data_IF_982497058631
#
_entry.id   IF_982497058631
#
_cell.length_a   1.000
_cell.length_b   1.000
_cell.length_c   1.000
_cell.angle_alpha   90.00
_cell.angle_beta   90.00
_cell.angle_gamma   90.00
#
_symmetry.space_group_name_H-M   'P 1'
#
loop_
_entity.id
_entity.type
_entity.pdbx_description
1 polymer ?
#
# COMPACT_ATOMS: atom_id res chain seq x y z
N UNK A 1 -22.10 37.92 -4.53
CA UNK A 1 -22.01 38.76 -5.29
C UNK A 1 -20.60 38.12 -5.90
N UNK A 2 -20.45 38.28 -7.29
CA UNK A 2 -19.39 38.11 -7.94
C UNK A 2 -18.39 39.61 -8.58
N UNK A 3 -17.16 39.56 -7.97
CA UNK A 3 -16.45 40.59 -8.28
C UNK A 3 -15.44 40.37 -9.40
N UNK A 4 -14.95 40.63 -10.56
CA UNK A 4 -14.33 40.53 -11.43
C UNK A 4 -13.94 41.55 -12.69
N UNK A 5 -12.52 41.89 -12.88
CA UNK A 5 -12.39 43.15 -13.89
C UNK A 5 -13.20 44.87 -13.60
N UNK A 6 -13.38 44.81 -12.11
CA UNK A 6 -13.32 45.39 -11.74
C UNK A 6 -15.11 45.80 -11.48
N UNK A 7 -15.59 45.14 -11.99
CA UNK A 7 -17.32 44.99 -11.99
C UNK A 7 -17.99 44.46 -11.00
N UNK A 8 -18.86 44.04 -10.63
CA UNK A 8 -19.75 43.43 -9.20
C UNK A 8 -21.47 42.72 -10.50
N UNK A 9 -21.19 41.90 -9.80
CA UNK A 9 -22.76 41.14 -10.45
C UNK A 9 -23.12 40.62 -9.09
N UNK A 10 -24.21 40.61 -8.57
CA UNK A 10 -24.80 40.00 -7.45
C UNK A 10 -26.24 39.04 -7.90
N UNK A 11 -26.55 37.88 -7.30
CA UNK A 11 -27.62 37.31 -7.38
C UNK A 11 -28.23 37.32 -6.13
N UNK A 12 -29.80 37.78 -5.79
CA UNK A 12 -30.61 38.26 -5.03
C UNK A 12 -32.09 37.55 -5.41
N UNK A 13 -33.15 37.25 -4.68
CA UNK A 13 -33.77 36.40 -4.62
C UNK A 13 -35.31 37.70 -3.92
N UNK A 14 -34.91 38.92 -3.57
CA UNK A 14 -35.50 40.00 -3.86
C UNK A 14 -35.02 41.10 -4.62
N UNK A 15 -34.52 40.58 -5.44
CA UNK A 15 -34.54 41.59 -6.30
C UNK A 15 -35.43 41.49 -7.55
N UNK A 16 -36.53 43.23 -7.63
CA UNK A 16 -37.24 43.16 -8.66
C UNK A 16 -37.10 43.24 -9.87
N UNK A 17 -36.53 42.54 -10.80
CA UNK A 17 -36.60 42.03 -12.32
C UNK A 17 -37.68 42.80 -12.93
N UNK A 18 -37.38 43.76 -13.99
CA UNK A 18 -38.27 44.09 -15.18
C UNK A 18 -38.19 42.76 -15.65
N UNK A 19 -39.65 42.60 -15.90
CA UNK A 19 -39.42 41.37 -16.72
C UNK A 19 -40.80 41.99 -17.74
N UNK A 20 -40.56 41.91 -19.09
CA UNK A 20 -41.42 41.92 -20.36
C UNK A 20 -42.61 40.57 -21.47
N UNK A 21 -43.63 40.87 -20.25
CA UNK A 21 -44.60 39.93 -20.25
C UNK A 21 -45.55 40.54 -21.88
N UNK A 22 -45.73 39.37 -22.53
CA UNK A 22 -46.27 39.67 -23.84
C UNK A 22 -47.96 39.68 -23.88
N UNK A 23 -48.38 39.29 -22.32
CA UNK A 23 -49.80 40.09 -22.06
C UNK A 23 -49.80 40.16 -20.67
N UNK A 24 -49.12 39.73 -19.33
CA UNK A 24 -49.04 40.05 -18.10
C UNK A 24 -48.96 38.90 -16.89
N UNK A 25 -47.80 39.24 -16.48
CA UNK A 25 -47.46 38.61 -15.05
C UNK A 25 -48.53 37.65 -14.82
N UNK A 26 -49.63 38.36 -14.21
CA UNK A 26 -51.28 37.79 -13.68
C UNK A 26 -51.98 36.71 -14.83
N UNK A 27 -51.81 37.14 -15.97
CA UNK A 27 -52.26 36.57 -17.38
C UNK A 27 -51.61 34.87 -17.56
N UNK A 28 -50.67 35.06 -17.25
CA UNK A 28 -49.15 33.77 -17.45
C UNK A 28 -49.57 32.77 -16.38
N UNK A 29 -49.86 33.98 -15.22
CA UNK A 29 -49.75 32.52 -14.11
C UNK A 29 -50.99 31.86 -13.87
N UNK A 30 -51.70 32.83 -13.98
CA UNK A 30 -53.52 32.22 -14.12
C UNK A 30 -53.29 30.96 -15.55
N UNK A 31 -52.85 31.12 -16.22
CA UNK A 31 -53.05 30.14 -17.52
C UNK A 31 -52.42 28.78 -17.68
N UNK A 32 -51.40 29.17 -16.64
CA UNK A 32 -50.05 28.15 -16.08
C UNK A 32 -50.42 27.73 -14.66
N UNK A 33 -51.46 27.63 -13.94
CA UNK A 33 -51.58 27.74 -12.34
C UNK A 33 -50.52 27.22 -11.83
N UNK A 34 -49.46 28.38 -11.80
CA UNK A 34 -48.57 28.41 -10.71
C UNK A 34 -48.21 30.46 -10.57
N UNK A 35 -47.23 30.42 -9.48
CA UNK A 35 -46.94 31.34 -9.03
C UNK A 35 -45.14 31.93 -10.20
N UNK A 36 -44.94 33.17 -10.94
CA UNK A 36 -43.64 33.00 -11.72
C UNK A 36 -42.88 33.38 -10.36
N UNK A 37 -41.98 32.50 -10.29
CA UNK A 37 -40.38 32.76 -9.51
C UNK A 37 -39.41 33.29 -10.95
N UNK A 38 -38.61 34.55 -10.59
CA UNK A 38 -37.63 34.80 -11.05
C UNK A 38 -36.81 33.53 -10.87
N UNK A 39 -35.75 33.31 -11.84
CA UNK A 39 -34.69 32.36 -11.90
C UNK A 39 -33.76 33.35 -11.53
N UNK A 40 -33.77 34.19 -10.10
CA UNK A 40 -32.71 34.74 -9.74
C UNK A 40 -31.17 34.16 -9.28
N UNK A 41 -31.36 32.85 -9.54
CA UNK A 41 -30.38 32.14 -8.96
C UNK A 41 -29.39 32.03 -10.46
N UNK A 42 -29.38 32.36 -11.73
CA UNK A 42 -28.96 32.46 -12.97
C UNK A 42 -29.12 34.26 -13.44
N UNK A 43 -29.74 34.95 -12.88
CA UNK A 43 -30.39 36.06 -13.63
C UNK A 43 -28.76 36.91 -12.81
N UNK A 44 -27.81 37.25 -13.59
CA UNK A 44 -27.00 38.94 -12.81
C UNK A 44 -27.37 39.70 -12.68
N UNK A 45 -27.25 40.90 -11.31
CA UNK A 45 -27.43 41.82 -11.62
C UNK A 45 -26.26 42.59 -11.23
N UNK A 46 -26.21 43.48 -12.30
CA UNK A 46 -25.24 44.59 -12.18
C UNK A 46 -25.50 45.83 -11.11
N UNK A 47 -24.22 45.61 -10.10
CA UNK A 47 -24.20 46.43 -9.04
C UNK A 47 -22.93 47.19 -9.31
N UNK A 48 -23.29 48.52 -8.61
CA UNK A 48 -22.27 49.37 -9.17
C UNK A 48 -21.53 49.32 -7.48
N UNK A 49 -20.00 49.78 -7.64
CA UNK A 49 -19.31 49.87 -6.43
C UNK A 49 -19.90 50.30 -5.56
N UNK A 50 -20.50 52.10 -5.85
CA UNK A 50 -20.89 52.80 -4.89
C UNK A 50 -22.24 51.84 -3.91
N UNK A 51 -22.56 50.64 -4.78
CA UNK A 51 -24.03 50.32 -3.73
C UNK A 51 -22.82 48.91 -3.25
N UNK A 52 -22.07 48.45 -2.95
CA UNK A 52 -21.59 47.79 -2.31
C UNK A 52 -21.00 48.14 -1.03
N UNK A 53 -20.41 47.41 0.13
CA UNK A 53 -20.16 47.62 1.64
C UNK A 53 -19.21 48.44 1.29
N UNK A 54 -18.54 49.22 1.88
CA UNK A 54 -17.13 49.77 1.64
C UNK A 54 -15.64 49.23 2.12
N UNK A 55 -15.81 48.75 3.20
CA UNK A 55 -15.02 47.78 3.64
C UNK A 55 -14.68 46.38 2.30
N UNK A 56 -15.39 46.25 2.21
CA UNK A 56 -15.29 45.16 0.32
C UNK A 56 -14.43 45.73 -0.31
N UNK A 57 -15.39 46.71 -0.69
CA UNK A 57 -14.27 47.29 -1.67
C UNK A 57 -13.00 47.61 -1.24
N UNK A 58 -12.56 47.71 0.00
CA UNK A 58 -11.25 48.76 0.43
C UNK A 58 -10.47 47.05 0.24
N UNK A 59 -10.68 45.92 1.30
CA UNK A 59 -10.34 44.70 1.27
C UNK A 59 -10.06 44.33 -0.25
N UNK A 60 -10.91 44.18 -0.95
CA UNK A 60 -10.57 43.41 -2.22
C UNK A 60 -9.36 44.58 -3.34
N UNK A 61 -8.99 45.86 -2.87
CA UNK A 61 -8.01 46.83 -3.28
C UNK A 61 -6.97 46.52 -2.74
N UNK A 62 -7.00 46.43 -1.25
CA UNK A 62 -5.73 45.64 -0.29
C UNK A 62 -4.88 44.45 -1.27
N UNK A 63 -5.92 43.47 -1.53
CA UNK A 63 -5.36 42.66 -1.96
C UNK A 63 -5.12 42.30 -3.69
N UNK A 64 -5.31 43.28 -3.95
CA UNK A 64 -5.44 43.76 -5.66
C UNK A 64 -5.83 42.12 -6.38
N UNK A 65 -7.36 42.13 -5.77
CA UNK A 65 -8.12 40.80 -6.19
C UNK A 65 -8.21 40.82 -7.91
N UNK A 66 -8.31 39.95 -8.31
CA UNK A 66 -8.89 39.87 -9.71
C UNK A 66 -10.21 39.64 -9.84
N UNK A 67 -10.44 38.28 -9.44
CA UNK A 67 -11.66 37.79 -9.32
C UNK A 67 -12.16 37.40 -7.70
N UNK A 68 -13.25 37.82 -6.97
CA UNK A 68 -13.89 37.33 -5.78
C UNK A 68 -15.33 36.83 -5.93
N UNK A 69 -15.40 35.99 -4.94
CA UNK A 69 -16.84 35.45 -4.72
C UNK A 69 -17.19 35.72 -2.75
N UNK A 70 -18.33 36.70 -2.72
CA UNK A 70 -18.53 37.02 -2.22
C UNK A 70 -20.07 36.99 -1.57
N UNK A 71 -19.72 36.44 -0.44
CA UNK A 71 -21.14 35.67 0.55
C UNK A 71 -21.65 36.07 1.01
N UNK A 72 -22.62 36.31 1.55
CA UNK A 72 -23.25 37.00 2.83
C UNK A 72 -23.60 35.71 4.08
N UNK A 73 -22.91 35.34 4.88
CA UNK A 73 -23.40 34.30 5.48
C UNK A 73 -24.28 34.32 6.75
N UNK A 74 -25.33 33.62 6.60
CA UNK A 74 -26.49 33.66 8.09
C UNK A 74 -25.66 33.11 9.44
N UNK A 75 -24.72 32.29 9.40
CA UNK A 75 -24.00 31.60 10.39
C UNK A 75 -22.60 31.69 10.36
N UNK A 76 -22.34 33.18 10.54
CA UNK A 76 -20.83 33.41 10.78
C UNK A 76 -19.99 32.71 11.94
N UNK A 77 -20.02 32.39 13.20
CA UNK A 77 -19.44 31.66 14.00
C UNK A 77 -19.12 29.98 13.55
N UNK A 78 -20.67 29.24 13.19
CA UNK A 78 -19.79 28.12 12.81
C UNK A 78 -19.42 27.57 11.31
N UNK A 79 -19.66 28.73 9.94
CA UNK A 79 -18.63 29.06 9.30
C UNK A 79 -17.17 29.18 9.46
N UNK A 80 -17.17 30.19 10.41
CA UNK A 80 -16.18 30.14 10.69
C UNK A 80 -15.29 29.20 11.50
N UNK A 81 -16.04 28.66 12.12
CA UNK A 81 -15.37 27.32 12.91
C UNK A 81 -15.28 26.38 12.00
N UNK A 82 -15.84 26.04 10.82
CA UNK A 82 -15.68 25.27 10.08
C UNK A 82 -14.30 25.59 8.99
N UNK A 83 -14.72 26.82 8.71
CA UNK A 83 -13.12 27.06 7.82
C UNK A 83 -11.44 27.43 8.32
N UNK A 84 -11.71 27.42 10.23
CA UNK A 84 -10.63 27.11 10.65
C UNK A 84 -10.22 25.63 10.91
N UNK A 85 -11.48 24.52 11.01
CA UNK A 85 -11.09 23.05 10.74
C UNK A 85 -10.25 22.54 9.71
N UNK A 86 -10.83 23.31 8.01
CA UNK A 86 -10.64 23.41 7.19
C UNK A 86 -8.89 23.33 6.94
N UNK A 87 -8.67 24.91 7.35
CA UNK A 87 -6.88 25.18 7.02
C UNK A 87 -5.85 24.55 8.30
N UNK A 88 -6.52 23.64 9.10
CA UNK A 88 -5.85 22.28 9.70
C UNK A 88 -5.74 21.28 8.83
N UNK A 89 -6.27 20.87 8.23
CA UNK A 89 -6.74 19.74 7.03
C UNK A 89 -5.97 19.82 5.84
N UNK A 90 -4.64 19.76 5.34
CA UNK A 90 -3.62 20.11 4.93
C UNK A 90 -4.06 18.85 3.72
N UNK A 91 -4.04 17.75 3.98
CA UNK A 91 -4.32 17.00 3.01
C UNK A 91 -5.18 16.73 2.39
N UNK A 92 -6.60 17.71 2.67
CA UNK A 92 -7.48 18.19 1.69
C UNK A 92 -6.93 18.83 0.29
N UNK A 93 -6.21 19.57 0.84
CA UNK A 93 -5.24 20.15 -0.58
C UNK A 93 -4.70 19.57 -1.17
N UNK A 94 -4.43 18.46 -1.30
CA UNK A 94 -2.98 17.11 -1.96
C UNK A 94 -3.35 17.31 -3.63
N UNK A 95 -4.81 17.17 -3.85
CA UNK A 95 -4.72 17.13 -5.36
C UNK A 95 -5.09 17.99 -5.82
N UNK A 96 -5.24 19.24 -5.57
CA UNK A 96 -5.29 20.63 -5.70
C UNK A 96 -4.65 20.52 -7.15
N UNK A 97 -4.79 21.29 -8.19
CA UNK A 97 -4.17 20.92 -9.92
C UNK A 97 -3.22 22.41 -10.14
N UNK A 98 -4.23 23.40 -9.60
CA UNK A 98 -3.59 24.73 -10.22
C UNK A 98 -3.36 25.56 -8.89
N UNK A 99 -3.59 25.21 -7.71
CA UNK A 99 -3.50 26.16 -6.38
C UNK A 99 -2.27 25.84 -6.05
N UNK A 100 -1.06 26.52 -5.36
CA UNK A 100 0.20 26.69 -5.10
C UNK A 100 -0.18 27.39 -3.60
N UNK A 101 -0.91 28.20 -3.26
CA UNK A 101 -1.08 28.40 -1.78
C UNK A 101 -2.60 29.29 -1.74
N UNK A 102 -2.77 28.79 -0.57
CA UNK A 102 -4.53 28.88 0.29
C UNK A 102 -4.24 30.11 1.72
N UNK A 103 -4.98 31.07 1.55
CA UNK A 103 -4.81 31.99 2.56
C UNK A 103 -5.90 32.00 3.46
N UNK A 104 -6.04 31.16 4.67
CA UNK A 104 -7.18 31.58 5.22
C UNK A 104 -7.15 32.72 6.33
N UNK A 105 -7.69 33.51 6.38
CA UNK A 105 -7.72 35.03 7.09
C UNK A 105 -9.48 35.17 7.90
N UNK A 106 -9.15 34.56 8.86
CA UNK A 106 -10.65 34.54 9.54
C UNK A 106 -10.60 35.31 11.23
N UNK A 107 -9.32 34.58 11.75
CA UNK A 107 -9.04 34.73 13.34
C UNK A 107 -7.35 35.13 13.53
N UNK A 108 -6.53 34.49 12.88
CA UNK A 108 -5.38 34.34 12.87
C UNK A 108 -4.76 33.87 11.03
N UNK A 109 -4.21 34.24 10.51
CA UNK A 109 -3.90 33.84 9.23
C UNK A 109 -3.09 32.85 9.14
N UNK A 110 -3.97 31.72 8.92
CA UNK A 110 -2.98 30.54 8.24
C UNK A 110 -2.79 30.65 7.09
N UNK A 111 -1.65 30.25 6.80
CA UNK A 111 -0.93 30.21 5.40
C UNK A 111 -0.99 28.85 4.97
N UNK A 112 -1.64 27.97 3.74
CA UNK A 112 -1.12 26.28 3.50
C UNK A 112 -0.53 26.52 1.84
N UNK A 113 0.44 26.15 1.89
CA UNK A 113 1.68 26.48 0.55
C UNK A 113 1.69 24.71 0.01
N UNK A 114 1.49 24.52 -1.16
CA UNK A 114 1.63 23.66 -1.94
C UNK A 114 2.68 23.43 -2.96
N UNK A 115 3.54 22.70 -3.03
CA UNK A 115 4.98 22.49 -3.47
C UNK A 115 4.81 21.58 -4.08
N UNK A 116 5.10 21.64 -5.52
CA UNK A 116 4.77 20.66 -7.17
C UNK A 116 6.10 20.73 -7.73
N UNK A 117 7.43 20.98 -7.32
CA UNK A 117 8.61 21.56 -8.04
C UNK A 117 8.89 20.23 -8.35
N UNK A 118 9.29 19.43 -7.72
CA UNK A 118 9.74 17.63 -8.32
C UNK A 118 8.55 17.16 -8.69
N UNK A 119 8.70 16.57 -9.37
CA UNK A 119 7.75 15.80 -10.84
C UNK A 119 7.11 14.76 -9.91
N UNK A 120 7.27 14.05 -9.23
CA UNK A 120 6.37 12.39 -8.64
C UNK A 120 6.79 13.20 -6.71
N UNK A 121 6.79 14.46 -6.38
CA UNK A 121 6.39 14.84 -5.31
C UNK A 121 5.64 16.08 -4.90
N UNK A 122 4.97 15.67 -3.49
CA UNK A 122 4.32 17.06 -3.04
C UNK A 122 4.69 17.45 -1.74
N UNK A 123 5.07 18.68 -1.19
CA UNK A 123 5.56 18.89 0.05
C UNK A 123 4.10 19.77 0.27
N UNK A 124 3.37 19.79 1.60
CA UNK A 124 2.26 20.92 1.90
C UNK A 124 2.91 21.31 3.30
N UNK A 125 3.28 22.65 3.20
CA UNK A 125 3.11 23.50 4.65
C UNK A 125 2.35 24.55 4.86
N UNK A 126 2.29 23.91 6.58
CA UNK A 126 1.31 25.03 7.16
C UNK A 126 2.52 25.68 7.80
N UNK A 127 1.90 27.40 7.35
CA UNK A 127 2.95 28.32 8.14
C UNK A 127 4.40 28.35 7.91
N UNK A 128 4.88 27.87 7.03
CA UNK A 128 6.24 27.21 6.87
C UNK A 128 6.93 26.50 7.70
N UNK A 129 6.22 25.89 8.65
CA UNK A 129 6.41 24.76 10.19
C UNK A 129 6.10 23.70 9.72
N UNK A 130 4.92 23.38 9.50
CA UNK A 130 4.62 21.71 9.43
C UNK A 130 5.03 21.37 8.17
N UNK A 131 5.37 20.20 7.54
CA UNK A 131 5.38 20.30 6.57
C UNK A 131 4.93 18.09 6.40
N UNK A 132 4.31 18.07 5.44
CA UNK A 132 3.95 16.66 4.98
C UNK A 132 3.84 16.53 3.65
N UNK A 133 5.27 15.58 3.69
CA UNK A 133 5.56 14.88 2.39
C UNK A 133 4.73 13.70 1.72
N UNK A 134 4.70 13.73 0.05
CA UNK A 134 3.71 12.42 -0.34
C UNK A 134 4.87 12.33 -1.87
N UNK A 135 5.12 11.05 -1.89
CA UNK A 135 5.68 10.98 -3.34
C UNK A 135 4.11 10.61 -4.26
N UNK A 136 3.75 10.95 -4.97
CA UNK A 136 3.08 11.01 -6.14
C UNK A 136 3.35 10.09 -7.22
N UNK A 137 2.35 8.92 -7.95
CA UNK A 137 2.30 8.52 -9.41
C UNK A 137 0.91 8.36 -9.82
N UNK A 138 1.00 9.51 -10.47
CA UNK A 138 -0.19 9.65 -11.95
C UNK A 138 -0.25 8.94 -13.11
N UNK A 139 -1.14 8.09 -13.06
CA UNK A 139 -1.00 6.95 -14.30
C UNK A 139 -2.19 7.40 -14.87
N UNK A 140 -1.87 6.98 -16.40
CA UNK A 140 -2.78 7.40 -17.20
C UNK A 140 -3.44 5.89 -17.78
N UNK A 141 -5.19 5.60 -17.20
CA UNK A 141 -5.80 4.32 -17.19
C UNK A 141 -6.62 4.08 -18.62
N UNK A 142 -6.57 3.90 -19.47
CA UNK A 142 -7.33 3.24 -20.60
C UNK A 142 -8.21 2.44 -20.33
N UNK A 143 -9.62 3.24 -20.40
CA UNK A 143 -11.39 2.79 -20.08
C UNK A 143 -11.12 1.53 -21.10
N UNK A 144 -11.41 0.35 -20.38
CA UNK A 144 -11.50 -0.92 -21.28
C UNK A 144 -13.08 -0.95 -22.28
N UNK A 145 -13.07 -1.71 -23.14
CA UNK A 145 -14.06 -1.31 -24.15
C UNK A 145 -15.37 -2.50 -23.68
N UNK A 146 -15.23 -3.27 -23.08
CA UNK A 146 -16.00 -3.74 -22.11
C UNK A 146 -16.84 -3.15 -21.23
N UNK A 147 -15.64 -2.15 -20.53
CA UNK A 147 -16.64 -1.37 -19.16
C UNK A 147 -17.48 -0.06 -19.91
N UNK A 148 -16.65 0.40 -21.10
CA UNK A 148 -18.01 1.54 -22.39
C UNK A 148 -19.34 0.91 -22.58
N UNK A 149 -18.92 -0.66 -22.91
CA UNK A 149 -20.19 -1.02 -23.64
C UNK A 149 -21.49 -1.21 -22.84
N UNK A 150 -20.80 -1.60 -20.93
CA UNK A 150 -21.68 -1.61 -19.65
C UNK A 150 -22.12 0.05 -19.33
N UNK A 151 -21.70 0.89 -19.39
CA UNK A 151 -21.45 2.15 -19.29
C UNK A 151 -22.58 2.69 -20.18
N UNK A 152 -23.11 2.03 -21.17
CA UNK A 152 -23.96 2.72 -21.94
C UNK A 152 -25.48 2.41 -21.53
N UNK A 153 -25.51 1.20 -20.70
CA UNK A 153 -26.77 0.89 -20.21
C UNK A 153 -27.04 1.31 -18.58
N UNK A 154 -26.27 1.99 -18.19
CA UNK A 154 -26.63 2.94 -16.61
C UNK A 154 -26.61 3.84 -16.81
N UNK A 155 -27.85 4.28 -16.07
CA UNK A 155 -28.24 5.54 -15.75
C UNK A 155 -27.38 6.63 -14.92
N UNK A 156 -27.70 7.58 -15.35
CA UNK A 156 -26.65 9.14 -14.42
C UNK A 156 -25.83 9.10 -14.55
N UNK A 157 -24.80 8.36 -15.20
CA UNK A 157 -23.04 8.72 -15.99
C UNK A 157 -23.00 9.53 -16.63
N UNK A 158 -22.17 10.74 -16.34
CA UNK A 158 -21.93 11.71 -16.63
C UNK A 158 -21.26 11.50 -18.36
N UNK A 159 -22.04 12.36 -19.07
CA UNK A 159 -21.59 12.13 -21.00
C UNK A 159 -19.79 12.15 -20.78
N UNK A 160 -19.12 13.06 -19.98
CA UNK A 160 -17.72 13.24 -20.69
C UNK A 160 -17.20 11.62 -20.03
N UNK A 161 -17.78 10.95 -19.36
CA UNK A 161 -16.85 9.84 -18.45
C UNK A 161 -17.38 8.33 -19.55
N UNK A 162 -18.86 8.70 -20.21
CA UNK A 162 -19.16 8.10 -21.35
C UNK A 162 -18.46 7.84 -22.86
N UNK A 163 -17.77 9.45 -23.33
CA UNK A 163 -16.77 9.06 -23.61
C UNK A 163 -15.42 9.29 -23.52
N UNK A 164 -14.59 9.07 -22.77
CA UNK A 164 -13.09 9.38 -22.46
C UNK A 164 -12.88 7.48 -22.51
N UNK A 165 -11.62 7.97 -23.39
CA UNK A 165 -10.79 6.79 -24.03
C UNK A 165 -9.59 6.52 -22.48
N UNK A 166 -9.23 7.57 -21.87
CA UNK A 166 -8.02 7.79 -20.32
C UNK A 166 -8.63 8.61 -19.52
N UNK A 167 -8.28 8.03 -18.09
CA UNK A 167 -8.63 8.63 -16.44
C UNK A 167 -7.00 8.61 -16.45
N UNK A 168 -7.42 10.01 -15.36
CA UNK A 168 -5.90 10.10 -14.68
C UNK A 168 -6.41 9.61 -13.21
N UNK A 169 -5.27 8.03 -12.94
CA UNK A 169 -4.85 7.78 -11.30
C UNK A 169 -3.83 8.53 -10.90
N UNK A 170 -4.03 8.83 -9.48
CA UNK A 170 -3.19 9.40 -8.61
C UNK A 170 -2.74 8.83 -7.42
N UNK A 171 -1.75 8.32 -7.20
CA UNK A 171 -1.43 7.84 -5.85
C UNK A 171 -0.73 8.41 -4.78
N UNK A 172 -0.97 8.86 -4.08
CA UNK A 172 0.36 9.20 -2.80
C UNK A 172 0.48 8.54 -1.83
N UNK A 173 1.34 8.30 -1.77
CA UNK A 173 1.73 7.49 -0.88
C UNK A 173 2.88 8.53 0.27
N UNK A 174 2.59 8.52 1.74
CA UNK A 174 3.90 9.57 2.78
C UNK A 174 5.32 9.09 2.86
N UNK A 175 5.50 10.39 3.40
CA UNK A 175 7.16 10.42 3.34
C UNK A 175 7.56 10.97 4.57
N UNK A 176 8.03 10.05 5.36
CA UNK A 176 8.60 10.62 6.76
C UNK A 176 10.33 10.58 6.62
N UNK A 177 10.62 10.72 7.90
CA UNK A 177 12.11 10.62 8.09
C UNK A 177 12.79 9.21 7.79
N UNK A 178 12.16 7.89 7.97
CA UNK A 178 13.03 7.36 7.16
C UNK A 178 12.52 6.47 6.46
N UNK A 179 12.05 8.19 5.28
CA UNK A 179 11.24 7.10 3.54
C UNK A 179 9.50 6.61 3.81
N UNK A 180 9.39 5.83 2.89
CA UNK A 180 7.87 5.29 2.94
C UNK A 180 7.14 5.30 3.98
N UNK A 181 6.11 5.79 4.64
CA UNK A 181 5.32 5.21 6.02
C UNK A 181 3.93 4.93 5.51
N UNK A 182 3.61 3.78 6.53
CA UNK A 182 2.15 3.76 6.96
C UNK A 182 1.29 5.20 6.84
N UNK A 183 0.11 5.22 6.27
CA UNK A 183 -1.03 6.03 6.87
C UNK A 183 -1.51 5.63 7.59
N UNK A 184 -1.83 7.01 8.85
CA UNK A 184 -3.05 6.54 10.01
C UNK A 184 -4.31 6.65 9.97
N UNK A 185 -4.93 5.31 10.31
CA UNK A 185 -6.82 5.20 10.48
C UNK A 185 -7.63 6.32 9.88
N UNK A 186 -6.55 7.51 10.84
CA UNK A 186 -7.70 8.81 10.78
C UNK A 186 -7.69 9.19 9.40
N UNK A 187 -6.50 9.36 8.47
CA UNK A 187 -6.28 9.29 6.57
C UNK A 187 -7.56 9.16 5.85
N UNK A 188 -8.18 10.71 5.57
CA UNK A 188 -9.07 10.06 4.55
C UNK A 188 -8.17 9.56 2.86
N UNK A 189 -8.67 8.40 2.59
CA UNK A 189 -8.14 7.84 1.62
C UNK A 189 -8.43 7.68 0.06
N UNK A 190 -9.59 8.70 -0.22
CA UNK A 190 -9.94 8.51 -1.36
C UNK A 190 -10.58 10.06 -2.01
N UNK A 191 -10.20 10.64 -2.76
CA UNK A 191 -10.99 11.62 -3.74
C UNK A 191 -10.86 11.70 -4.87
N UNK A 192 -12.17 12.39 -5.15
CA UNK A 192 -12.75 12.86 -6.27
C UNK A 192 -12.40 14.62 -6.25
N UNK A 193 -11.13 14.57 -6.51
CA UNK A 193 -10.63 16.30 -6.66
C UNK A 193 -10.74 16.81 -5.18
N UNK A 194 -11.32 16.61 -4.45
CA UNK A 194 -11.43 16.61 -2.76
C UNK A 194 -11.82 15.44 -2.08
N UNK A 195 -11.52 15.28 -1.00
CA UNK A 195 -11.37 13.92 -0.19
C UNK A 195 -13.19 13.68 -0.14
N UNK A 196 -13.29 12.86 0.09
CA UNK A 196 -14.56 11.38 0.23
C UNK A 196 -14.25 11.48 1.52
N UNK A 197 -15.80 11.20 2.04
CA UNK A 197 -16.00 10.77 3.33
C UNK A 197 -15.99 9.20 3.52
N UNK A 198 -15.60 8.74 2.68
CA UNK A 198 -15.18 7.31 2.47
C UNK A 198 -14.39 6.43 3.14
N UNK A 199 -14.33 5.79 4.50
CA UNK A 199 -13.44 5.34 5.36
C UNK A 199 -13.42 3.80 5.49
N UNK A 200 -14.27 3.49 4.40
CA UNK A 200 -14.46 2.09 4.43
C UNK A 200 -13.37 0.79 3.86
N UNK A 201 -12.55 1.58 3.24
CA UNK A 201 -11.29 0.95 2.41
C UNK A 201 -10.14 1.22 3.08
N UNK A 202 -9.51 -0.25 3.41
CA UNK A 202 -7.99 0.48 3.93
C UNK A 202 -7.03 0.03 2.82
N UNK A 203 -6.86 1.40 2.04
CA UNK A 203 -5.94 1.67 0.95
C UNK A 203 -4.66 2.22 2.04
N UNK A 204 -3.55 1.60 1.48
CA UNK A 204 -1.79 1.59 2.04
C UNK A 204 -1.28 3.36 1.11
N UNK A 205 -2.15 4.11 0.09
CA UNK A 205 -1.72 4.91 -0.04
C UNK A 205 -3.24 5.96 -0.53
N UNK A 206 -3.28 7.36 -0.67
CA UNK A 206 -4.09 7.90 -1.41
C UNK A 206 -4.65 7.89 -2.75
N UNK A 207 -5.90 8.23 -2.98
CA UNK A 207 -6.14 7.59 -4.06
C UNK A 207 -6.96 9.32 -4.58
N UNK A 208 -6.42 9.52 -5.58
CA UNK A 208 -7.07 10.32 -6.49
C UNK A 208 -7.89 10.01 -7.88
N UNK A 209 -8.93 10.07 -8.35
CA UNK A 209 -9.63 9.77 -9.45
C UNK A 209 -10.48 9.86 -9.35
N UNK A 210 -11.30 10.21 -11.06
CA UNK A 210 -12.73 10.03 -11.32
C UNK A 210 -13.49 9.15 -10.53
N UNK A 211 -14.16 9.32 -9.40
CA UNK A 211 -15.06 8.10 -8.47
C UNK A 211 -16.16 8.98 -8.60
N UNK A 212 -17.34 7.69 -9.26
CA UNK A 212 -18.52 8.54 -9.44
C UNK A 212 -19.12 8.58 -7.64
N UNK A 213 -19.77 9.44 -7.13
CA UNK A 213 -19.99 9.68 -5.67
C UNK A 213 -21.46 10.12 -5.92
N UNK A 214 -21.94 9.68 -4.41
CA UNK A 214 -23.55 10.10 -4.19
C UNK A 214 -23.51 11.23 -4.13
N UNK A 215 -24.97 11.98 -4.10
CA UNK A 215 -25.16 13.59 -4.76
C UNK A 215 -24.77 14.36 -3.39
N UNK A 216 -24.66 13.89 -2.16
CA UNK A 216 -23.45 14.57 -1.13
C UNK A 216 -22.57 14.49 -0.88
N UNK A 217 -21.85 13.74 -2.37
CA UNK A 217 -20.50 13.25 -2.50
C UNK A 217 -19.65 12.93 -0.76
N UNK A 218 -20.32 12.33 -0.19
CA UNK A 218 -19.89 11.56 1.23
C UNK A 218 -19.00 10.19 0.64
N UNK A 219 -19.99 9.57 -0.37
CA UNK A 219 -20.13 8.35 -0.37
C UNK A 219 -19.84 7.66 -2.16
N UNK A 220 -19.44 6.54 -1.92
CA UNK A 220 -19.21 6.21 -3.91
C UNK A 220 -20.62 5.32 -4.15
N UNK A 221 -20.50 5.29 -5.15
CA UNK A 221 -21.44 4.50 -6.15
C UNK A 221 -20.83 3.05 -5.86
N UNK A 222 -21.45 2.17 -4.77
CA UNK A 222 -20.43 0.87 -4.67
C UNK A 222 -21.26 -0.44 -6.52
N UNK A 223 -22.34 -0.03 -6.55
CA UNK A 223 -22.79 -0.81 -7.71
C UNK A 223 -22.44 -0.41 -8.69
N UNK A 224 -21.86 0.50 -9.01
CA UNK A 224 -21.58 1.02 -10.14
C UNK A 224 -20.49 0.58 -10.74
N UNK A 225 -20.36 0.22 -11.90
CA UNK A 225 -19.36 -0.60 -12.92
C UNK A 225 -18.09 0.12 -13.20
N UNK A 226 -18.39 1.45 -13.35
CA UNK A 226 -16.99 1.83 -13.68
C UNK A 226 -16.30 2.47 -11.86
N UNK A 227 -17.14 2.24 -10.82
CA UNK A 227 -16.19 2.50 -9.85
C UNK A 227 -15.55 1.05 -9.35
N UNK A 228 -16.27 -0.22 -10.00
CA UNK A 228 -15.77 -1.69 -9.87
C UNK A 228 -14.76 -1.55 -10.21
N UNK A 229 -14.55 -1.26 -11.96
CA UNK A 229 -13.53 -1.30 -12.88
C UNK A 229 -12.22 -0.31 -12.48
N UNK A 230 -12.44 0.84 -11.63
CA UNK A 230 -11.06 1.46 -10.97
C UNK A 230 -11.00 0.89 -9.58
N UNK A 231 -11.28 0.25 -8.69
CA UNK A 231 -10.84 -0.40 -7.82
C UNK A 231 -10.02 -1.73 -7.64
N UNK A 232 -10.60 -2.24 -8.89
CA UNK A 232 -9.60 -3.13 -9.82
C UNK A 232 -8.13 -2.85 -9.87
N UNK A 233 -8.40 -1.73 -10.77
CA UNK A 233 -7.20 -1.36 -11.64
C UNK A 233 -6.26 -0.49 -10.61
N UNK A 234 -6.89 0.22 -9.18
CA UNK A 234 -5.82 0.28 -8.11
C UNK A 234 -5.37 -0.38 -7.58
N UNK A 235 -5.56 -1.35 -7.40
CA UNK A 235 -5.02 -2.55 -6.97
C UNK A 235 -3.63 -3.33 -7.39
N UNK A 236 -4.08 -3.17 -8.87
CA UNK A 236 -3.29 -3.60 -10.12
C UNK A 236 -1.74 -2.54 -9.90
N UNK A 237 -2.15 -1.32 -10.22
CA UNK A 237 -1.11 0.03 -10.27
C UNK A 237 -0.62 0.19 -9.01
N UNK A 238 -0.85 0.11 -7.42
CA UNK A 238 -0.22 -0.05 -6.20
C UNK A 238 1.06 -1.10 -6.67
N UNK A 239 0.84 -2.57 -6.71
CA UNK A 239 1.80 -3.20 -7.18
C UNK A 239 2.89 -3.03 -8.32
N UNK A 240 2.19 -2.65 -9.39
CA UNK A 240 2.90 -1.99 -10.24
C UNK A 240 4.49 -0.58 -9.83
N UNK A 241 3.51 0.26 -9.16
CA UNK A 241 4.30 0.99 -8.38
C UNK A 241 5.50 0.50 -7.50
N UNK A 242 4.93 -0.19 -6.63
CA UNK A 242 5.75 -0.73 -5.99
C UNK A 242 6.78 -1.43 -6.62
N UNK A 243 6.55 -2.26 -7.36
CA UNK A 243 7.80 -3.23 -8.66
C UNK A 243 8.93 -2.12 -8.81
N UNK A 244 7.89 -0.43 -9.28
CA UNK A 244 9.20 0.60 -9.41
C UNK A 244 10.37 1.28 -8.14
N UNK A 245 9.15 1.25 -7.20
CA UNK A 245 9.85 1.68 -6.21
C UNK A 245 11.34 1.12 -5.21
N UNK A 246 10.91 -0.38 -5.55
CA UNK A 246 12.01 -1.31 -4.67
C UNK A 246 13.32 -1.02 -5.17
N UNK A 247 13.12 -0.85 -6.76
CA UNK A 247 15.00 0.06 -7.14
C UNK A 247 14.83 0.96 -6.98
N UNK A 248 14.39 1.80 -6.66
CA UNK A 248 15.06 3.87 -6.13
C UNK A 248 15.46 3.58 -5.16
N UNK A 249 15.65 4.89 -4.24
CA UNK A 249 16.46 4.91 -2.91
C UNK A 249 15.39 4.28 -1.70
N UNK A 250 14.29 4.46 -2.44
CA UNK A 250 13.44 3.96 -1.09
C UNK A 250 13.21 2.29 -0.92
N UNK A 251 14.12 1.46 -1.53
CA UNK A 251 14.28 0.12 -1.81
C UNK A 251 12.89 -0.89 -1.23
N UNK A 252 13.28 -1.52 0.35
CA UNK A 252 12.99 -2.20 0.75
C UNK A 252 11.07 -1.82 1.60
N UNK A 253 11.46 -0.20 1.80
CA UNK A 253 10.26 0.61 2.54
C UNK A 253 9.10 0.77 1.27
N UNK A 254 9.04 0.41 0.07
CA UNK A 254 8.15 0.42 -1.06
C UNK A 254 6.97 -1.02 -0.43
N UNK A 255 7.51 -2.13 -0.25
CA UNK A 255 7.08 -3.08 0.37
C UNK A 255 5.65 -2.55 1.50
N UNK A 256 5.98 -1.08 2.24
CA UNK A 256 4.89 -0.26 3.19
C UNK A 256 3.76 -0.62 2.62
N UNK A 257 3.62 -0.03 1.34
CA UNK A 257 2.52 -0.25 -0.34
C UNK A 257 1.96 -1.05 -0.21
N UNK A 258 2.34 -2.40 0.59
CA UNK A 258 1.10 -3.94 -0.15
C UNK A 258 0.10 -3.60 0.67
N UNK A 259 -0.93 -3.90 -0.30
CA UNK A 259 -2.29 -3.39 0.08
C UNK A 259 -2.51 -4.80 0.85
N UNK A 260 -3.75 -5.05 1.46
CA UNK A 260 -4.54 -5.64 2.12
C UNK A 260 -5.80 -6.42 1.68
N UNK A 261 -6.24 -7.65 1.77
CA UNK A 261 -7.48 -7.51 1.01
C UNK A 261 -8.53 -6.54 1.92
N UNK A 262 -9.35 -6.34 1.56
CA UNK A 262 -10.36 -4.94 2.07
C UNK A 262 -11.55 -5.44 2.28
N UNK A 263 -12.73 -5.23 3.04
CA UNK A 263 -14.16 -5.63 3.25
C UNK A 263 -14.69 -5.74 1.80
N UNK A 264 -15.93 -6.90 2.19
CA UNK A 264 -16.07 -8.23 0.43
C UNK A 264 -17.29 -6.81 0.12
N UNK A 265 -17.20 -5.83 0.03
CA UNK A 265 -19.03 -5.45 -0.88
C UNK A 265 -18.34 -5.35 -2.27
N UNK A 266 -19.34 -4.50 -2.74
CA UNK A 266 -18.64 -4.58 -4.37
C UNK A 266 -17.88 -4.18 -4.97
N UNK A 267 -17.22 -3.08 -4.34
CA UNK A 267 -16.03 -2.66 -4.84
C UNK A 267 -14.73 -3.26 -3.96
N UNK A 268 -14.95 -3.44 -2.77
CA UNK A 268 -13.41 -4.39 -2.20
C UNK A 268 -13.77 -5.79 -2.75
N UNK A 269 -14.44 -6.38 -3.03
CA UNK A 269 -14.73 -7.79 -4.05
C UNK A 269 -13.57 -7.47 -5.19
N UNK A 270 -13.45 -6.50 -5.91
CA UNK A 270 -13.17 -5.92 -7.41
C UNK A 270 -11.85 -5.65 -6.71
N UNK A 271 -11.82 -4.89 -5.76
CA UNK A 271 -10.15 -4.49 -5.32
C UNK A 271 -9.33 -5.42 -4.99
N UNK A 272 -9.65 -6.41 -4.19
CA UNK A 272 -9.29 -8.11 -3.66
C UNK A 272 -9.02 -9.05 -5.06
N UNK A 273 -10.01 -9.31 -6.03
CA UNK A 273 -9.94 -9.27 -7.39
C UNK A 273 -8.26 -8.83 -7.70
N UNK A 274 -8.13 -7.74 -7.77
CA UNK A 274 -6.95 -6.93 -8.46
C UNK A 274 -5.83 -7.25 -7.63
N UNK A 275 -5.62 -7.19 -6.63
CA UNK A 275 -5.29 -7.99 -5.57
C UNK A 275 -4.42 -9.25 -6.45
N UNK A 276 -5.22 -10.23 -6.33
CA UNK A 276 -5.30 -11.71 -6.71
C UNK A 276 -4.06 -11.36 -8.66
N UNK A 277 -4.99 -10.65 -9.21
CA UNK A 277 -4.39 -10.35 -10.31
C UNK A 277 -3.27 -10.01 -10.72
N UNK A 278 -2.94 -8.91 -9.52
CA UNK A 278 -1.61 -8.08 -9.59
C UNK A 278 -0.58 -9.70 -9.12
N UNK A 279 -0.54 -10.23 -7.71
CA UNK A 279 0.40 -10.99 -6.97
C UNK A 279 0.45 -12.02 -8.62
N UNK A 280 -0.45 -12.93 -9.34
CA UNK A 280 -0.26 -13.59 -10.34
C UNK A 280 0.93 -12.96 -11.51
N UNK A 281 0.72 -11.56 -11.91
CA UNK A 281 1.06 -10.89 -12.89
C UNK A 281 2.68 -10.06 -12.87
N UNK A 282 2.33 -9.71 -11.42
CA UNK A 282 3.27 -8.40 -11.23
C UNK A 282 4.47 -9.10 -10.46
N UNK A 283 6.05 -9.33 -11.05
CA UNK A 283 6.75 -9.09 -10.45
C UNK A 283 7.48 -8.26 -9.64
N UNK A 284 7.56 -8.13 -8.12
CA UNK A 284 7.37 -6.86 -7.05
C UNK A 284 8.34 -7.19 -6.26
N UNK A 285 9.10 -8.49 -6.33
CA UNK A 285 9.22 -8.95 -5.16
C UNK A 285 11.07 -9.11 -5.48
N UNK A 286 12.31 -8.34 -4.58
CA UNK A 286 13.89 -8.07 -5.34
C UNK A 286 13.95 -9.82 -4.50
N UNK A 287 14.58 -10.53 -5.42
CA UNK A 287 15.08 -11.88 -4.53
C UNK A 287 16.85 -11.20 -4.80
N UNK A 288 17.78 -12.47 -4.15
CA UNK A 288 19.12 -11.96 -3.99
C UNK A 288 19.87 -12.02 -5.29
N UNK A 289 19.25 -12.17 -6.17
CA UNK A 289 20.02 -11.62 -7.61
C UNK A 289 19.99 -10.66 -8.26
N UNK A 290 19.24 -9.44 -7.01
CA UNK A 290 18.47 -8.26 -7.49
C UNK A 290 17.73 -8.41 -8.49
N UNK A 291 16.97 -9.27 -8.63
CA UNK A 291 16.29 -9.48 -9.46
C UNK A 291 14.46 -9.09 -9.00
N UNK A 292 13.64 -9.21 -9.63
CA UNK A 292 12.51 -8.47 -9.99
C UNK A 292 11.70 -10.13 -9.84
N UNK A 293 11.53 -10.62 -9.00
CA UNK A 293 9.91 -11.91 -9.07
C UNK A 293 9.16 -11.61 -9.06
N UNK A 294 7.95 -12.53 -9.21
CA UNK A 294 6.67 -12.96 -8.55
C UNK A 294 6.33 -13.60 -7.06
N UNK A 295 5.67 -13.21 -6.63
CA UNK A 295 5.51 -13.54 -5.06
C UNK A 295 5.33 -15.74 -5.45
N UNK A 296 4.43 -15.82 -6.38
CA UNK A 296 4.83 -17.74 -6.66
C UNK A 296 6.31 -18.06 -6.86
N UNK A 297 6.47 -17.12 -7.47
CA UNK A 297 8.25 -17.71 -7.85
C UNK A 297 8.90 -17.14 -6.31
N UNK A 298 8.76 -16.73 -5.13
CA UNK A 298 9.46 -16.16 -3.96
C UNK A 298 9.44 -17.37 -3.10
N UNK A 299 10.92 -17.40 -2.62
CA UNK A 299 11.19 -18.45 -1.60
C UNK A 299 11.80 -17.56 -0.27
N UNK A 300 10.68 -17.48 1.09
CA UNK A 300 11.48 -16.75 2.27
C UNK A 300 11.70 -17.61 3.03
N UNK A 301 13.17 -17.49 3.34
CA UNK A 301 13.38 -18.04 4.60
C UNK A 301 14.15 -17.52 5.89
N UNK A 302 13.07 -18.38 6.66
CA UNK A 302 12.74 -17.35 8.40
C UNK A 302 14.43 -18.43 9.25
N UNK A 303 14.84 -19.28 8.49
CA UNK A 303 15.92 -19.90 9.12
C UNK A 303 17.32 -19.46 8.94
N UNK A 304 17.14 -18.53 7.47
CA UNK A 304 18.81 -18.52 6.79
C UNK A 304 19.80 -19.33 6.96
N UNK A 305 19.26 -20.73 7.12
CA UNK A 305 20.27 -21.89 6.40
C UNK A 305 20.43 -21.56 5.50
N UNK A 306 19.85 -21.53 4.16
CA UNK A 306 20.04 -20.92 2.65
C UNK A 306 21.98 -20.02 2.93
N UNK A 307 21.24 -19.35 3.28
CA UNK A 307 23.06 -18.32 3.37
C UNK A 307 24.48 -18.95 3.86
N UNK A 308 23.90 -20.09 4.60
CA UNK A 308 25.10 -20.71 5.14
C UNK A 308 25.56 -21.84 4.18
N UNK A 309 27.08 -21.83 3.37
CA UNK A 309 27.80 -22.32 2.79
C UNK A 309 27.54 -23.96 3.16
N UNK A 310 27.50 -24.49 4.33
CA UNK A 310 26.80 -25.91 4.96
C UNK A 310 25.80 -26.35 4.33
N UNK A 311 25.17 -25.48 3.95
CA UNK A 311 23.74 -25.93 3.77
C UNK A 311 23.13 -25.21 2.07
N UNK A 312 23.27 -24.27 1.97
CA UNK A 312 23.16 -23.68 0.65
C UNK A 312 21.54 -23.23 0.38
N UNK A 313 21.43 -22.33 -1.00
CA UNK A 313 20.14 -22.58 -1.56
C UNK A 313 19.75 -23.63 -2.54
N UNK A 314 20.82 -24.39 -2.50
CA UNK A 314 20.10 -25.42 -3.93
C UNK A 314 19.51 -26.73 -3.08
N UNK A 315 19.79 -27.22 -2.29
CA UNK A 315 19.09 -28.25 -1.30
C UNK A 315 17.84 -27.61 -0.79
N UNK A 316 17.77 -26.41 -0.51
CA UNK A 316 16.31 -25.89 -0.06
C UNK A 316 15.33 -25.93 -1.11
N UNK A 317 15.92 -25.07 -1.93
CA UNK A 317 14.68 -25.23 -3.25
C UNK A 317 14.51 -26.24 -3.67
N UNK A 318 15.42 -27.41 -3.65
CA UNK A 318 14.16 -28.75 -4.44
C UNK A 318 13.97 -29.42 -3.42
N UNK A 319 14.15 -28.90 -1.84
CA UNK A 319 12.98 -29.70 -0.87
C UNK A 319 11.69 -28.75 -0.96
N UNK A 320 11.74 -27.55 -1.37
CA UNK A 320 10.68 -26.99 -1.44
C UNK A 320 9.75 -26.82 -2.77
N UNK A 321 10.36 -27.58 -3.52
CA UNK A 321 10.00 -27.95 -5.33
C UNK A 321 9.56 -29.29 -5.46
N UNK A 322 9.71 -29.94 -4.35
CA UNK A 322 9.55 -31.62 -4.44
C UNK A 322 8.01 -31.68 -4.41
N UNK A 323 7.22 -30.83 -4.07
CA UNK A 323 5.71 -30.96 -4.33
C UNK A 323 4.86 -30.53 -5.61
N UNK A 324 5.78 -29.92 -6.56
CA UNK A 324 5.11 -29.66 -7.63
C UNK A 324 5.97 -29.88 -8.73
N UNK A 325 6.02 -31.20 -8.72
CA UNK A 325 6.40 -32.07 -10.47
C UNK A 325 6.27 -32.20 -11.63
N UNK A 326 4.62 -30.86 -11.90
CA UNK A 326 3.93 -30.38 -12.81
C UNK A 326 4.45 -29.19 -13.62
N UNK A 327 5.41 -28.20 -12.75
CA UNK A 327 5.17 -27.20 -13.50
C UNK A 327 6.98 -26.78 -13.68
N UNK A 328 7.05 -27.47 -14.82
CA UNK A 328 8.27 -27.86 -15.87
C UNK A 328 8.81 -26.27 -16.15
N UNK A 329 9.90 -25.63 -15.30
CA UNK A 329 10.95 -24.46 -15.66
C UNK A 329 10.48 -23.48 -15.44
N UNK A 330 10.15 -23.59 -14.09
CA UNK A 330 10.24 -22.44 -13.15
C UNK A 330 11.10 -22.37 -11.73
N UNK A 331 12.22 -21.42 -12.01
CA UNK A 331 12.84 -21.99 -11.00
C UNK A 331 12.35 -20.77 -9.78
N UNK A 332 12.25 -20.90 -8.76
CA UNK A 332 12.16 -19.98 -7.12
C UNK A 332 13.58 -19.39 -7.33
N UNK A 333 13.24 -18.33 -6.37
CA UNK A 333 14.06 -17.41 -5.97
C UNK A 333 14.09 -17.34 -4.37
N UNK A 334 15.24 -17.26 -3.91
CA UNK A 334 15.49 -16.47 -2.43
C UNK A 334 15.04 -14.99 -2.72
N UNK A 335 13.64 -14.88 -1.50
CA UNK A 335 13.95 -12.87 -1.11
C UNK A 335 14.99 -12.43 -0.74
N UNK A 336 15.54 -11.36 -1.05
CA UNK A 336 16.58 -10.57 -0.76
C UNK A 336 16.32 -9.95 0.97
N UNK A 337 17.30 -10.73 2.00
CA UNK A 337 16.58 -10.13 3.34
C UNK A 337 15.87 -9.06 3.94
N UNK A 338 14.60 -9.02 4.09
CA UNK A 338 13.79 -7.37 4.56
C UNK A 338 13.00 -7.59 5.86
N UNK A 339 13.13 -6.64 6.28
CA UNK A 339 12.15 -7.27 7.02
C UNK A 339 10.03 -7.47 7.08
N UNK A 340 10.27 -7.74 5.65
CA UNK A 340 8.85 -8.21 5.04
C UNK A 340 8.19 -9.22 4.84
N UNK A 341 9.39 -10.54 5.11
CA UNK A 341 9.32 -11.77 4.88
C UNK A 341 7.72 -12.61 5.49
N UNK A 342 7.00 -11.95 6.69
CA UNK A 342 5.86 -12.19 6.84
C UNK A 342 4.64 -11.69 6.22
N UNK A 343 4.84 -10.62 5.22
CA UNK A 343 4.17 -9.99 4.28
C UNK A 343 3.74 -10.97 2.86
N UNK A 344 5.42 -11.47 2.65
CA UNK A 344 5.56 -12.02 1.93
C UNK A 344 4.96 -13.55 2.11
N UNK A 345 4.80 -14.34 2.73
CA UNK A 345 4.33 -15.71 3.37
C UNK A 345 2.82 -14.73 3.35
N UNK A 346 2.53 -14.01 3.81
CA UNK A 346 0.79 -14.19 3.78
C UNK A 346 0.72 -13.83 2.33
N UNK A 347 1.02 -13.30 1.43
CA UNK A 347 0.80 -13.14 0.03
C UNK A 347 0.77 -14.38 -1.32
N UNK A 348 1.44 -15.29 0.01
CA UNK A 348 1.55 -16.84 -0.41
C UNK A 348 2.67 -17.27 -1.38
N UNK A 349 3.93 -16.24 -0.74
CA UNK A 349 5.29 -16.59 -0.83
C UNK A 349 6.21 -17.97 -0.21
N UNK A 350 6.76 -18.95 -1.52
CA UNK A 350 6.93 -20.29 -1.15
C UNK A 350 7.44 -19.78 0.55
N UNK A 351 7.72 -20.77 1.47
CA UNK A 351 8.66 -20.47 3.05
C UNK A 351 9.81 -21.85 3.42
N UNK A 352 11.00 -21.28 3.92
CA UNK A 352 11.50 -22.17 4.68
C UNK A 352 11.58 -22.01 6.29
N UNK A 353 10.97 -23.04 7.21
CA UNK A 353 10.99 -22.16 8.54
C UNK A 353 11.35 -23.19 9.30
N UNK A 354 11.30 -23.44 10.40
CA UNK A 354 12.16 -24.21 11.29
C UNK A 354 11.17 -25.60 11.56
N UNK A 355 10.12 -25.41 11.43
CA UNK A 355 9.17 -26.53 11.10
C UNK A 355 8.95 -27.49 10.26
N UNK A 356 9.73 -27.31 9.29
CA UNK A 356 10.37 -27.68 7.94
C UNK A 356 11.40 -28.69 8.16
N UNK A 357 12.35 -28.47 8.77
CA UNK A 357 14.13 -28.43 9.27
C UNK A 357 14.03 -30.29 9.49
N UNK A 358 13.38 -31.02 9.94
CA UNK A 358 13.36 -32.41 10.15
C UNK A 358 13.34 -32.92 9.14
N UNK A 359 12.22 -32.66 8.70
CA UNK A 359 11.37 -33.71 7.08
C UNK A 359 12.37 -33.13 5.86
N UNK A 360 13.32 -31.66 6.34
CA UNK A 360 14.77 -31.52 5.38
C UNK A 360 15.86 -32.25 5.33
N UNK A 361 15.98 -32.29 6.69
CA UNK A 361 17.37 -33.15 7.14
C UNK A 361 17.21 -34.49 6.99
N UNK A 362 16.11 -34.92 6.69
CA UNK A 362 15.40 -36.79 6.29
C UNK A 362 15.60 -36.47 4.88
N UNK A 363 15.66 -35.40 4.08
CA UNK A 363 15.73 -35.60 2.34
C UNK A 363 16.69 -36.01 1.94
N UNK A 364 17.03 -37.06 0.88
CA UNK A 364 17.94 -36.90 -0.03
C UNK A 364 18.21 -35.34 -0.84
N UNK A 365 17.68 -34.74 -0.92
CA UNK A 365 18.00 -33.14 -1.06
C UNK A 365 19.55 -32.30 -0.36
N UNK A 366 19.19 -32.99 0.94
CA UNK A 366 20.12 -32.60 1.75
C UNK A 366 21.29 -34.11 2.13
N UNK A 367 21.01 -34.41 2.64
CA UNK A 367 21.80 -35.68 2.36
C UNK A 367 22.93 -35.94 1.55
N UNK A 368 22.22 -35.94 0.17
CA UNK A 368 23.28 -36.12 -1.45
C UNK A 368 24.21 -34.39 -1.38
N UNK A 369 23.48 -33.53 -0.89
CA UNK A 369 24.73 -32.23 -1.15
C UNK A 369 25.48 -32.34 0.06
N UNK A 370 25.50 -32.84 1.42
CA UNK A 370 25.93 -32.30 2.47
C UNK A 370 27.24 -33.63 2.42
N UNK A 371 27.89 -32.89 3.55
CA UNK A 371 29.38 -33.40 3.72
C UNK A 371 29.77 -33.75 5.17
N UNK A 372 30.76 -34.24 5.29
CA UNK A 372 31.28 -34.52 6.98
C UNK A 372 31.68 -33.22 7.24
N UNK A 373 32.32 -32.26 6.57
CA UNK A 373 33.22 -31.14 6.37
C UNK A 373 31.73 -30.54 7.10
N UNK A 374 30.91 -30.00 6.04
CA UNK A 374 29.25 -29.17 6.05
C UNK A 374 28.68 -29.45 7.60
N UNK A 375 28.52 -30.54 7.64
CA UNK A 375 28.31 -31.57 9.08
C UNK A 375 28.49 -31.24 10.25
N UNK A 376 30.02 -30.96 10.73
CA UNK A 376 30.69 -30.44 11.32
C UNK A 376 30.78 -29.25 11.72
N UNK A 377 30.08 -27.93 10.48
CA UNK A 377 30.10 -26.56 10.45
C UNK A 377 28.54 -25.97 11.37
N UNK A 378 27.49 -27.21 10.71
CA UNK A 378 25.93 -27.43 10.84
C UNK A 378 26.14 -27.75 12.35
N UNK A 379 26.67 -28.49 12.86
CA UNK A 379 26.75 -28.89 14.40
C UNK A 379 26.98 -27.62 14.97
N UNK A 380 28.43 -26.71 14.64
CA UNK A 380 28.55 -25.82 15.41
C UNK A 380 27.59 -24.75 15.21
N UNK A 381 26.90 -24.12 14.11
CA UNK A 381 25.67 -23.55 14.19
C UNK A 381 24.53 -23.88 14.71
N UNK A 382 24.10 -24.88 14.84
CA UNK A 382 23.29 -25.26 15.76
C UNK A 382 23.64 -25.32 17.37
N UNK A 383 24.38 -25.59 17.83
CA UNK A 383 25.27 -25.52 18.85
C UNK A 383 24.88 -23.44 19.35
N UNK A 384 25.48 -22.83 18.35
CA UNK A 384 25.78 -21.28 18.76
C UNK A 384 23.81 -20.81 18.65
N UNK A 385 22.73 -21.62 18.18
CA UNK A 385 21.19 -21.26 17.83
C UNK A 385 21.25 -21.10 19.50
N UNK A 386 21.75 -22.35 19.71
CA UNK A 386 20.95 -23.39 21.26
C UNK A 386 21.59 -22.49 22.14
N UNK A 387 22.55 -21.93 21.90
CA UNK A 387 23.25 -21.07 23.16
C UNK A 387 22.73 -19.18 23.23
N UNK A 388 22.20 -19.14 22.11
CA UNK A 388 21.19 -17.68 22.04
C UNK A 388 20.34 -17.56 22.52
N UNK A 389 19.50 -17.03 23.15
CA UNK A 389 18.26 -16.51 23.63
C UNK A 389 17.28 -16.16 22.50
N UNK A 390 18.46 -15.54 20.98
CA UNK A 390 17.19 -15.20 20.02
C UNK A 390 16.62 -15.90 19.16
N UNK A 391 16.43 -17.51 19.26
CA UNK A 391 15.80 -18.13 17.96
C UNK A 391 14.88 -19.70 19.45
N UNK A 392 13.61 -19.06 19.63
CA UNK A 392 13.26 -19.88 20.64
C UNK A 392 13.12 -21.12 19.90
N UNK A 393 12.77 -21.23 18.68
CA UNK A 393 12.23 -22.59 17.79
C UNK A 393 13.81 -23.75 17.96
N UNK A 394 14.82 -23.30 18.07
CA UNK A 394 16.15 -24.37 18.37
C UNK A 394 16.89 -24.69 19.75
N UNK A 395 15.91 -25.48 20.78
CA UNK A 395 16.41 -25.79 22.18
C UNK A 395 17.11 -27.29 22.02
N UNK A 396 17.84 -27.38 22.80
CA UNK A 396 18.63 -28.89 23.26
C UNK A 396 17.52 -30.03 22.76
N UNK A 397 16.42 -29.98 23.59
CA UNK A 397 14.95 -30.87 23.16
C UNK A 397 14.85 -31.02 21.64
N UNK A 398 14.97 -30.05 20.76
CA UNK A 398 14.44 -30.24 19.65
C UNK A 398 15.77 -30.26 19.04
N UNK A 399 16.65 -30.09 19.05
CA UNK A 399 18.39 -30.87 18.73
C UNK A 399 18.17 -32.38 18.38
N UNK A 400 17.91 -32.54 19.86
CA UNK A 400 18.17 -34.22 20.32
C UNK A 400 16.98 -34.73 19.43
N UNK A 401 15.89 -34.04 18.64
CA UNK A 401 14.80 -34.82 17.92
C UNK A 401 15.34 -34.62 16.19
N UNK A 402 16.39 -34.09 15.76
CA UNK A 402 16.58 -34.12 14.55
C UNK A 402 17.87 -34.72 13.88
N UNK A 403 17.61 -35.58 12.76
CA UNK A 403 18.60 -36.45 12.17
C UNK A 403 19.94 -35.21 11.29
N UNK A 404 20.65 -34.87 12.20
CA UNK A 404 21.53 -34.09 11.71
C UNK A 404 23.31 -34.63 12.13
N UNK A 405 23.63 -35.78 12.75
CA UNK A 405 24.54 -36.02 13.09
C UNK A 405 25.17 -36.97 12.32
N UNK A 406 26.19 -36.96 11.68
CA UNK A 406 27.03 -37.87 10.12
C UNK A 406 28.00 -38.85 11.30
N UNK A 407 27.29 -40.47 11.22
CA UNK A 407 28.11 -41.20 11.51
C UNK A 407 29.07 -41.71 10.92
N UNK A 408 30.26 -42.57 11.59
CA UNK A 408 31.37 -43.37 10.46
C UNK A 408 30.91 -43.79 9.33
N UNK A 409 29.44 -44.29 9.23
CA UNK A 409 28.83 -45.37 8.01
C UNK A 409 28.29 -44.55 6.99
N UNK A 410 28.79 -43.23 6.89
CA UNK A 410 28.03 -42.06 5.90
C UNK A 410 26.83 -41.67 5.88
N UNK A 411 25.86 -42.23 7.22
CA UNK A 411 24.42 -41.95 7.39
C UNK A 411 24.25 -40.87 8.72
N UNK A 412 23.02 -40.21 8.12
CA UNK A 412 22.51 -39.11 9.11
C UNK A 412 21.71 -39.43 9.81
N UNK A 413 22.39 -39.37 11.44
CA UNK A 413 21.89 -39.79 12.56
C UNK A 413 20.87 -38.99 13.51
N UNK A 414 20.37 -39.31 14.60
CA UNK A 414 20.09 -38.78 15.55
C UNK A 414 20.82 -38.67 16.80
N UNK A 415 21.14 -37.39 17.55
CA UNK A 415 22.09 -37.30 18.57
C UNK A 415 21.78 -38.47 19.44
N UNK A 416 20.59 -39.26 20.12
CA UNK A 416 20.64 -40.14 20.64
C UNK A 416 20.97 -41.59 20.36
N UNK A 417 21.28 -41.58 19.03
CA UNK A 417 21.43 -42.90 18.54
C UNK A 417 23.28 -43.02 18.05
N UNK A 418 23.87 -41.94 18.42
CA UNK A 418 25.36 -41.92 17.94
C UNK A 418 25.92 -42.33 18.92
N UNK A 419 26.74 -43.26 18.91
CA UNK A 419 28.04 -42.96 20.24
C UNK A 419 29.64 -42.43 19.97
N UNK A 420 30.47 -41.73 21.15
CA UNK A 420 31.52 -41.22 20.80
C UNK A 420 32.57 -42.50 21.39
N UNK A 421 33.36 -43.02 20.48
CA UNK A 421 34.27 -43.77 20.64
C UNK A 421 35.39 -43.08 21.62
N UNK A 422 35.64 -43.89 22.37
CA UNK A 422 36.62 -44.13 23.68
C UNK A 422 38.27 -43.36 23.24
N UNK A 423 39.19 -43.06 23.89
CA UNK A 423 40.51 -42.50 23.44
C UNK A 423 41.13 -43.65 22.76
N UNK A 424 40.51 -45.27 23.59
CA UNK A 424 41.26 -46.13 22.97
C UNK A 424 40.89 -46.71 22.18
N UNK A 425 39.69 -46.60 21.61
CA UNK A 425 38.87 -47.47 20.35
C UNK A 425 39.68 -47.30 19.38
N UNK A 426 39.92 -48.49 19.08
CA UNK A 426 40.66 -48.08 17.21
C UNK A 426 39.50 -48.95 16.36
N UNK A 427 38.54 -49.32 16.94
CA UNK A 427 37.59 -50.02 15.90
C UNK A 427 36.36 -49.25 15.45
N UNK A 428 36.63 -47.71 16.16
CA UNK A 428 35.24 -46.67 15.79
C UNK A 428 34.93 -46.83 14.34
N UNK A 429 35.56 -46.61 13.29
CA UNK A 429 35.34 -46.61 12.35
C UNK A 429 34.88 -47.72 11.14
N UNK A 430 34.75 -48.90 11.80
CA UNK A 430 34.50 -50.33 11.29
C UNK A 430 33.25 -49.87 10.59
N UNK A 431 33.06 -50.19 9.39
CA UNK A 431 31.75 -49.87 8.82
C UNK A 431 30.49 -51.28 8.98
N UNK A 432 31.22 -52.03 9.62
CA UNK A 432 30.66 -53.45 10.12
C UNK A 432 29.75 -53.28 11.84
N UNK A 433 29.93 -52.40 12.06
CA UNK A 433 29.81 -52.32 13.60
C UNK A 433 28.60 -52.07 13.90
N UNK A 434 27.75 -53.02 15.15
CA UNK A 434 26.51 -52.61 15.13
C UNK A 434 25.98 -51.16 15.83
N UNK A 435 27.57 -50.66 16.29
CA UNK A 435 26.66 -49.22 17.02
C UNK A 435 27.34 -48.30 15.68
N UNK A 436 26.72 -46.96 15.95
CA UNK A 436 26.87 -45.91 15.23
C UNK A 436 27.69 -45.07 15.44
N UNK A 437 28.97 -45.25 14.96
CA UNK A 437 30.18 -43.81 16.21
C UNK A 437 30.10 -42.33 15.15
N UNK A 438 30.42 -40.99 15.95
CA UNK A 438 30.40 -39.55 15.60
C UNK A 438 31.44 -39.88 15.17
N UNK A 439 31.67 -38.78 13.94
CA UNK A 439 33.24 -38.85 13.32
C UNK A 439 34.17 -38.07 14.09
N UNK A 440 35.28 -38.58 14.57
CA UNK A 440 36.31 -37.90 15.53
C UNK A 440 36.16 -36.21 15.77
N UNK A 441 36.00 -35.79 14.56
CA UNK A 441 36.38 -34.23 14.45
C UNK A 441 35.34 -33.52 14.78
N UNK A 442 34.28 -34.19 14.89
CA UNK A 442 32.79 -33.91 15.48
C UNK A 442 32.67 -33.46 17.22
N UNK A 443 33.55 -34.24 17.64
CA UNK A 443 33.52 -34.35 19.29
C UNK A 443 33.43 -32.80 20.27
N UNK A 444 34.43 -32.40 19.44
CA UNK A 444 34.21 -30.80 20.27
C UNK A 444 33.14 -29.65 20.29
N UNK A 445 32.57 -29.82 19.77
CA UNK A 445 31.11 -29.34 19.62
C UNK A 445 29.94 -30.13 20.22
N UNK A 446 30.13 -31.49 19.91
CA UNK A 446 28.87 -32.11 20.54
C UNK A 446 28.73 -32.72 21.64
N UNK A 447 29.62 -32.67 22.58
CA UNK A 447 30.03 -33.43 23.75
C UNK A 447 29.62 -32.64 25.24
N UNK A 448 28.87 -30.90 24.80
CA UNK A 448 28.20 -30.14 25.69
C UNK A 448 26.86 -30.62 25.18
N UNK A 449 26.26 -30.60 24.62
CA UNK A 449 25.00 -31.18 23.79
C UNK A 449 24.38 -32.08 24.52
N UNK A 450 25.25 -33.05 24.42
CA UNK A 450 25.16 -34.67 25.18
C UNK A 450 25.31 -34.63 26.86
N UNK A 451 25.67 -33.38 27.20
CA UNK A 451 25.91 -33.35 29.26
C UNK A 451 24.22 -32.89 29.43
N UNK A 452 23.23 -34.00 29.51
CA UNK A 452 21.91 -34.01 30.92
C UNK A 452 22.20 -35.39 31.09
N UNK A 453 23.15 -35.66 32.24
CA UNK A 453 22.46 -36.76 32.56
C UNK A 453 21.37 -37.99 32.23
N UNK A 454 22.70 -38.64 31.95
CA UNK A 454 22.42 -39.80 32.06
C UNK A 454 22.62 -40.86 33.49
N UNK A 455 22.25 -40.38 34.00
CA UNK A 455 22.24 -41.48 35.11
C UNK A 455 22.50 -42.85 35.62
#
# INVERSE_FOLDING_TARGET
MIFTNKEYFRFDSSYSFEWKWDESKILWEKNNDREFQFPWQIIPIHTEAKEVYEPINQFLKDIDANVATIIQMKYVNETSRAAQNLSQNLNMFLFLKNISEINFDISELVCVEINRIENDRITLMKDKASKSDWLINTISLTVPNDVKKILQDERNIPEKLLNTDFIDLTLAAKVGSDGITKLSDQEKLLYSYLPTDETKYLLPVLVNTSFLTTANRESLHADSKWNQWLFKSIAIEIFKWISKLVNTEYRFQAYQLIPKETFADELGKKFNEGIKDALKNIPFVISRKGQLIKIEDTIVDFTYLSEKNFIGEEPIKKFIDKDKAKEVGRSRQFAKNTGFFSEFKRLGSSCFEWKHLQTFLSSTYFTNAHTTAYNIELIKHFKKLCESDKVNDISKEVLMRLPFIWDHKNCINYPYQVCFPTADDQNWDNPNSELSFCIKNCRFGFSKIQKVDIG
#
